data_IF_536835887536
#
_entry.id   IF_536835887536
#
_cell.length_a   1.000
_cell.length_b   1.000
_cell.length_c   1.000
_cell.angle_alpha   90.00
_cell.angle_beta   90.00
_cell.angle_gamma   90.00
#
_symmetry.space_group_name_H-M   'P 1'
#
loop_
_entity.id
_entity.type
_entity.pdbx_description
1 polymer ?
#
# COMPACT_ATOMS: atom_id res chain seq x y z
N UNK A 1 13.52 -3.86 -14.32
CA UNK A 1 13.14 -5.36 -15.21
C UNK A 1 13.35 -6.42 -14.40
N UNK A 2 13.10 -7.05 -14.83
CA UNK A 2 12.63 -9.14 -13.97
C UNK A 2 13.77 -9.80 -14.92
N UNK A 3 14.86 -10.46 -14.24
CA UNK A 3 15.52 -10.99 -14.71
C UNK A 3 17.23 -11.24 -14.92
N UNK A 4 17.82 -12.35 -14.98
CA UNK A 4 19.14 -12.11 -15.13
C UNK A 4 19.42 -11.09 -15.89
N UNK A 5 20.80 -10.45 -15.57
CA UNK A 5 21.12 -8.92 -15.84
C UNK A 5 20.15 -7.80 -16.23
N UNK A 6 19.20 -7.86 -15.69
CA UNK A 6 18.12 -6.46 -15.06
C UNK A 6 18.83 -5.39 -14.39
N UNK A 7 18.86 -4.12 -14.83
CA UNK A 7 19.17 -2.85 -14.22
C UNK A 7 18.23 -2.77 -13.25
N UNK A 8 18.58 -2.42 -11.80
CA UNK A 8 18.11 -2.03 -10.60
C UNK A 8 16.42 -2.46 -9.89
N UNK A 9 16.88 -4.06 -9.94
CA UNK A 9 15.75 -4.96 -9.09
C UNK A 9 14.84 -4.14 -8.53
N UNK A 10 15.50 -3.01 -7.18
CA UNK A 10 14.51 -2.61 -6.40
C UNK A 10 14.23 -1.44 -7.53
N UNK A 11 14.52 -0.76 -8.11
CA UNK A 11 13.73 0.17 -9.13
C UNK A 11 12.64 -0.26 -10.14
N UNK A 12 12.64 -1.71 -10.32
CA UNK A 12 12.09 -2.44 -11.32
C UNK A 12 9.92 -2.16 -10.98
N UNK A 13 9.21 -2.18 -11.90
CA UNK A 13 8.01 -2.26 -11.86
C UNK A 13 7.58 -2.93 -11.00
N UNK A 14 8.32 -4.32 -10.86
CA UNK A 14 7.30 -5.43 -9.50
C UNK A 14 7.90 -4.47 -8.18
N UNK A 15 8.79 -3.14 -7.99
CA UNK A 15 8.97 -3.26 -6.58
C UNK A 15 8.74 -1.52 -6.54
N UNK A 16 9.45 -0.61 -7.01
CA UNK A 16 9.41 0.98 -6.61
C UNK A 16 8.99 1.17 -8.03
N UNK A 17 9.21 1.10 -8.84
CA UNK A 17 8.64 1.62 -10.07
C UNK A 17 9.30 2.99 -10.51
N UNK A 18 10.60 3.64 -9.89
CA UNK A 18 10.37 5.20 -9.55
C UNK A 18 10.44 5.73 -8.73
N UNK A 19 9.45 5.47 -7.45
CA UNK A 19 9.34 6.13 -6.63
C UNK A 19 10.45 5.51 -5.19
N UNK A 20 10.65 6.08 -4.51
CA UNK A 20 11.92 6.92 -3.74
C UNK A 20 11.02 6.86 -2.07
N UNK A 21 9.86 6.73 -1.79
CA UNK A 21 9.38 6.82 -0.39
C UNK A 21 8.37 5.27 -0.52
N UNK A 22 8.51 3.96 0.19
CA UNK A 22 7.35 2.85 0.21
C UNK A 22 7.16 3.44 2.55
N UNK A 23 5.69 2.36 1.97
CA UNK A 23 5.34 2.34 3.65
C UNK A 23 3.90 1.37 4.04
N UNK A 24 4.03 0.91 4.99
CA UNK A 24 2.52 0.41 5.16
C UNK A 24 2.06 0.59 6.17
N UNK A 25 1.09 0.21 6.56
CA UNK A 25 0.08 0.88 7.53
C UNK A 25 -1.05 -0.08 7.70
N UNK A 26 -1.09 -0.92 9.03
CA UNK A 26 -2.23 -2.16 9.24
C UNK A 26 -2.81 -1.72 10.46
N UNK A 27 -4.26 -1.81 9.94
CA UNK A 27 -5.22 -1.33 10.91
C UNK A 27 -6.07 -2.56 11.74
N UNK A 28 -6.26 -2.61 12.38
CA UNK A 28 -6.55 -4.06 12.87
C UNK A 28 -8.11 -3.61 13.86
N UNK A 29 -9.16 -4.03 13.86
CA UNK A 29 -10.36 -3.85 14.03
C UNK A 29 -11.12 -5.08 14.84
N UNK A 30 -12.45 -4.92 15.44
CA UNK A 30 -12.83 -6.43 15.40
C UNK A 30 -13.63 -6.88 14.64
N UNK A 31 -14.66 -5.20 13.91
CA UNK A 31 -15.48 -5.81 13.06
C UNK A 31 -15.10 -6.29 11.82
N UNK A 32 -13.53 -6.22 11.62
CA UNK A 32 -13.51 -6.88 10.00
C UNK A 32 -13.19 -8.13 10.32
N UNK A 33 -13.79 -8.97 11.84
CA UNK A 33 -13.58 -10.73 11.63
C UNK A 33 -14.71 -10.74 11.00
N UNK A 34 -15.63 -10.18 11.29
CA UNK A 34 -17.46 -10.59 10.23
C UNK A 34 -17.38 -10.05 8.62
N UNK A 35 -16.91 -8.58 8.81
CA UNK A 35 -17.12 -7.64 7.64
C UNK A 35 -16.13 -7.15 7.55
N UNK A 36 -14.76 -7.68 7.03
CA UNK A 36 -13.66 -6.84 6.25
C UNK A 36 -14.11 -5.83 4.98
N UNK A 37 -13.54 -4.83 5.28
CA UNK A 37 -12.90 -4.41 3.54
C UNK A 37 -13.15 -4.90 2.56
N UNK A 38 -13.30 -4.78 0.90
CA UNK A 38 -13.27 -5.48 0.37
C UNK A 38 -11.30 -4.98 -0.29
N UNK A 39 -10.74 -5.97 -0.75
CA UNK A 39 -9.57 -4.65 -1.47
C UNK A 39 -9.62 -4.52 -2.13
N UNK A 40 -8.70 -2.76 -2.82
CA UNK A 40 -9.16 -1.85 -2.95
C UNK A 40 -7.70 -0.94 -3.92
N UNK A 41 -7.84 -0.39 -4.73
CA UNK A 41 -7.08 0.57 -5.12
C UNK A 41 -7.56 1.91 -4.64
N UNK A 42 -6.03 2.73 -3.64
CA UNK A 42 -6.64 3.56 -2.64
C UNK A 42 -6.64 5.16 -3.62
N UNK A 43 -5.83 5.27 -4.56
CA UNK A 43 -5.51 6.45 -5.35
C UNK A 43 -5.98 5.84 -6.96
N UNK A 44 -5.91 7.13 -7.71
CA UNK A 44 -6.11 7.61 -9.19
C UNK A 44 -4.36 6.66 -9.82
N UNK A 45 -3.83 7.03 -9.29
CA UNK A 45 -2.58 6.31 -10.05
C UNK A 45 -1.69 4.73 -9.51
N UNK A 46 -2.66 4.18 -8.83
CA UNK A 46 -2.50 2.85 -8.59
C UNK A 46 -1.07 2.59 -7.61
N UNK A 47 -0.91 3.71 -7.22
CA UNK A 47 0.39 3.31 -6.40
C UNK A 47 0.54 2.79 -4.06
N UNK A 48 -1.38 3.01 -4.29
CA UNK A 48 -1.79 2.98 -3.09
C UNK A 48 -2.61 1.68 -3.05
N UNK A 49 -2.81 0.53 -2.31
CA UNK A 49 -3.30 -0.27 -2.61
C UNK A 49 -4.23 -1.17 -0.76
N UNK A 50 -5.32 -1.38 -0.43
CA UNK A 50 -5.60 -2.04 0.40
C UNK A 50 -5.85 -3.50 0.69
N UNK A 51 -5.56 -4.38 1.33
CA UNK A 51 -5.73 -5.33 1.08
C UNK A 51 -6.02 -6.22 2.88
N UNK A 52 -7.06 -7.08 2.76
CA UNK A 52 -7.74 -7.63 3.55
C UNK A 52 -6.71 -8.94 4.13
N UNK A 53 -6.43 -8.74 5.64
CA UNK A 53 -5.77 -10.08 5.93
C UNK A 53 -6.39 -11.09 6.54
N UNK A 54 -6.24 -12.58 6.99
CA UNK A 54 -6.38 -13.48 7.37
C UNK A 54 -6.79 -12.64 9.31
N UNK A 55 -8.13 -12.49 9.65
CA UNK A 55 -8.08 -12.20 11.02
C UNK A 55 -8.74 -10.45 10.68
N UNK A 56 -8.62 -10.18 11.79
CA UNK A 56 -9.83 -8.18 12.04
C UNK A 56 -8.94 -7.32 11.56
N UNK A 57 -8.11 -7.55 10.32
CA UNK A 57 -6.92 -7.11 10.10
C UNK A 57 -7.09 -6.01 8.83
N UNK A 58 -6.58 -5.21 8.15
CA UNK A 58 -6.19 -4.73 6.73
C UNK A 58 -4.89 -3.89 6.66
N UNK A 59 -4.30 -4.31 5.49
CA UNK A 59 -3.08 -3.93 5.18
C UNK A 59 -3.30 -2.87 4.05
N UNK A 60 -2.97 -1.70 4.49
CA UNK A 60 -2.36 -0.50 3.34
C UNK A 60 -0.96 -0.89 3.09
N UNK A 61 -0.45 -1.09 1.64
CA UNK A 61 0.93 -0.79 1.46
C UNK A 61 0.75 0.22 0.03
N UNK A 62 1.84 1.27 0.34
CA UNK A 62 1.93 2.62 -0.34
C UNK A 62 3.33 2.53 -1.05
N UNK A 63 3.56 3.15 -2.46
CA UNK A 63 4.35 3.81 -3.17
C UNK A 63 4.69 5.21 -3.55
N UNK A 64 5.28 6.33 -2.75
CA UNK A 64 5.82 7.62 -3.17
C UNK A 64 6.70 8.40 -3.78
N UNK A 65 6.71 9.40 -4.65
CA UNK A 65 7.97 9.98 -4.89
C UNK A 65 8.70 10.86 -3.63
N UNK A 66 8.27 10.68 -2.57
CA UNK A 66 8.69 11.19 -1.24
C UNK A 66 7.84 11.10 -0.17
N UNK A 67 8.25 10.71 1.08
CA UNK A 67 7.95 10.32 2.21
C UNK A 67 6.65 11.39 2.78
N UNK A 68 6.51 12.77 2.34
CA UNK A 68 4.83 13.70 2.49
C UNK A 68 4.26 13.13 1.75
N UNK A 69 4.62 13.07 0.42
CA UNK A 69 3.20 12.00 -0.17
C UNK A 69 2.40 11.20 0.20
N UNK A 70 3.63 10.11 0.86
CA UNK A 70 3.40 8.65 1.18
C UNK A 70 2.64 8.72 2.57
N UNK A 71 3.02 9.90 3.73
CA UNK A 71 1.83 10.38 4.67
C UNK A 71 0.87 10.43 4.20
N UNK A 72 0.51 11.43 3.61
CA UNK A 72 -0.97 12.05 3.17
C UNK A 72 -1.30 10.85 2.62
N UNK A 73 -1.06 9.96 2.35
CA UNK A 73 -1.65 8.89 1.35
C UNK A 73 -2.00 7.88 2.62
N UNK A 74 -0.99 7.24 3.48
CA UNK A 74 -1.60 6.13 4.72
C UNK A 74 -2.37 7.16 6.04
N UNK A 75 -2.22 8.47 5.77
CA UNK A 75 -3.41 9.70 6.70
C UNK A 75 -4.57 9.53 5.96
N UNK A 76 -4.78 9.87 4.93
CA UNK A 76 -6.00 9.46 4.09
C UNK A 76 -6.75 7.86 3.94
N UNK A 77 -5.83 6.83 4.24
CA UNK A 77 -6.18 5.67 4.06
C UNK A 77 -6.84 5.29 6.00
N UNK A 78 -5.93 6.05 6.85
CA UNK A 78 -6.40 5.72 7.85
C UNK A 78 -7.46 6.46 8.02
N UNK A 79 -7.78 7.30 7.62
CA UNK A 79 -9.26 8.54 8.00
C UNK A 79 -10.50 7.73 6.87
N UNK A 80 -9.82 7.08 6.37
CA UNK A 80 -11.33 6.10 5.28
C UNK A 80 -11.63 4.73 6.07
N UNK A 81 -10.73 4.18 6.68
CA UNK A 81 -11.05 3.31 7.29
C UNK A 81 -11.09 3.19 9.04
N UNK A 82 -11.37 4.63 9.79
CA UNK A 82 -11.76 5.10 10.73
C UNK A 82 -13.29 4.94 11.08
#
# INVERSE_FOLDING_TARGET
ACGPGAPGGWDGPAVLAGHRALGQLVVVRPEFATDPPSGAVLDAEGTAALTPLAGPAVLVTAVAPDALRLRRTLDAALRQLA
#
